data_IF_953015799670
#
_entry.id   IF_953015799670
#
_cell.length_a   1.000
_cell.length_b   1.000
_cell.length_c   1.000
_cell.angle_alpha   90.00
_cell.angle_beta   90.00
_cell.angle_gamma   90.00
#
_symmetry.space_group_name_H-M   'P 1'
#
loop_
_entity.id
_entity.type
_entity.pdbx_description
1 polymer ?
#
# COMPACT_ATOMS: atom_id res chain seq x y z
N UNK A 1 12.67 9.18 30.35
CA UNK A 1 11.70 9.42 30.94
C UNK A 1 11.68 10.42 32.38
N UNK A 2 12.73 9.92 32.97
CA UNK A 2 12.75 10.98 33.92
C UNK A 2 12.65 13.03 33.51
N UNK A 3 13.75 12.99 32.65
CA UNK A 3 14.05 14.62 32.21
C UNK A 3 12.95 14.90 31.41
N UNK A 4 11.66 13.97 30.27
CA UNK A 4 10.77 14.85 30.11
C UNK A 4 9.63 15.41 31.06
N UNK A 5 9.64 14.40 32.37
CA UNK A 5 8.71 14.61 33.17
C UNK A 5 9.66 15.97 33.96
N UNK A 6 10.53 15.79 34.60
CA UNK A 6 11.23 16.94 35.47
C UNK A 6 11.15 18.50 34.59
N UNK A 7 10.99 18.29 33.14
CA UNK A 7 11.40 19.57 33.01
C UNK A 7 10.00 20.02 31.88
N UNK A 8 8.86 19.02 31.10
CA UNK A 8 8.05 19.25 31.20
C UNK A 8 7.91 19.29 29.41
N UNK A 9 9.33 18.70 29.38
CA UNK A 9 9.23 19.09 27.41
C UNK A 9 8.87 17.57 26.82
N UNK A 10 8.93 18.09 25.41
CA UNK A 10 8.98 17.00 24.49
C UNK A 10 10.01 16.59 23.86
N UNK A 11 10.38 14.85 23.82
CA UNK A 11 11.49 14.36 23.38
C UNK A 11 11.66 13.38 22.10
N UNK A 12 12.03 13.85 21.15
CA UNK A 12 12.03 12.71 19.66
C UNK A 12 13.69 12.14 19.68
N UNK A 13 13.39 10.49 19.66
CA UNK A 13 14.37 9.59 19.60
C UNK A 13 14.06 9.22 18.31
N UNK A 14 15.14 8.92 17.64
CA UNK A 14 15.38 8.83 16.08
C UNK A 14 16.42 7.44 16.38
N UNK A 15 15.82 6.13 16.33
CA UNK A 15 16.31 4.99 16.02
C UNK A 15 16.16 4.15 14.61
N UNK A 16 17.73 3.90 14.12
CA UNK A 16 17.98 3.34 12.73
C UNK A 16 17.51 2.14 12.82
N UNK A 17 17.10 1.57 11.82
CA UNK A 17 16.84 -0.30 11.67
C UNK A 17 17.48 -0.63 10.79
N UNK A 18 18.99 -1.46 11.38
CA UNK A 18 20.04 -1.87 10.80
C UNK A 18 20.27 -3.19 10.87
N UNK A 19 20.57 -4.31 10.01
CA UNK A 19 20.58 -5.13 9.04
C UNK A 19 21.06 -6.63 10.23
N UNK A 20 22.09 -6.36 11.19
CA UNK A 20 22.81 -6.75 12.08
C UNK A 20 22.07 -6.25 13.32
N UNK A 21 21.23 -7.68 13.56
CA UNK A 21 20.18 -6.84 15.13
C UNK A 21 21.55 -7.21 16.50
N UNK A 22 22.87 -6.29 16.16
CA UNK A 22 23.49 -6.53 17.29
C UNK A 22 23.80 -5.52 18.45
N UNK A 23 23.12 -4.41 18.16
CA UNK A 23 22.81 -3.27 19.44
C UNK A 23 21.27 -3.26 19.40
N UNK A 24 20.96 -3.42 20.46
CA UNK A 24 19.54 -2.86 21.02
C UNK A 24 18.70 -2.38 20.23
N UNK A 25 17.70 -2.68 19.31
CA UNK A 25 17.18 -1.93 18.35
C UNK A 25 16.38 -1.11 18.37
N UNK A 26 16.22 0.15 18.17
CA UNK A 26 14.86 0.33 18.45
C UNK A 26 13.42 0.10 18.47
N UNK A 27 13.51 -1.30 18.67
CA UNK A 27 12.49 -2.69 19.10
C UNK A 27 12.53 -2.29 20.39
N UNK A 28 13.79 -2.82 21.49
CA UNK A 28 13.14 -2.48 22.76
C UNK A 28 13.06 -1.39 23.15
N UNK A 29 13.30 -0.44 22.18
CA UNK A 29 12.74 0.97 22.91
C UNK A 29 11.69 0.91 22.96
N UNK A 30 10.89 0.42 22.01
CA UNK A 30 9.14 0.56 21.32
C UNK A 30 8.24 0.41 22.77
N UNK A 31 8.60 0.12 23.56
CA UNK A 31 8.07 -0.57 25.46
C UNK A 31 7.80 0.21 25.97
N UNK A 32 9.17 0.70 26.04
CA UNK A 32 9.89 1.83 27.31
C UNK A 32 9.57 3.27 26.69
N UNK A 33 8.81 3.85 25.85
CA UNK A 33 8.29 5.22 25.32
C UNK A 33 6.63 5.34 25.10
N UNK A 34 6.13 6.71 25.55
CA UNK A 34 5.26 6.86 25.25
C UNK A 34 4.27 6.66 23.81
N UNK A 35 4.73 7.52 22.65
CA UNK A 35 4.51 6.99 21.48
C UNK A 35 5.75 6.30 20.54
N UNK A 36 5.45 5.65 19.75
CA UNK A 36 6.25 4.74 18.58
C UNK A 36 5.81 5.10 17.13
N UNK A 37 6.99 6.06 16.20
CA UNK A 37 6.04 5.90 14.66
C UNK A 37 7.78 5.55 14.26
N UNK A 38 6.50 4.72 12.78
CA UNK A 38 7.56 4.26 11.93
C UNK A 38 7.37 4.94 10.65
N UNK A 39 8.67 5.56 10.36
CA UNK A 39 9.17 5.51 9.09
C UNK A 39 9.46 5.23 8.16
N UNK A 40 8.54 4.75 6.78
CA UNK A 40 8.66 3.52 5.91
C UNK A 40 8.97 3.90 4.46
N UNK A 41 9.23 2.75 3.66
CA UNK A 41 9.29 3.60 1.98
C UNK A 41 9.58 2.55 2.09
N UNK A 42 9.18 1.62 0.31
CA UNK A 42 9.49 0.98 -0.35
C UNK A 42 10.63 1.52 -1.56
N UNK A 43 11.29 0.78 -1.69
CA UNK A 43 12.35 1.36 -3.02
C UNK A 43 11.73 1.66 -4.41
N UNK A 44 10.39 1.22 -4.82
CA UNK A 44 9.71 1.57 -5.98
C UNK A 44 8.55 2.48 -5.78
N UNK A 45 8.54 3.21 -4.92
CA UNK A 45 7.38 4.17 -4.11
C UNK A 45 8.22 5.40 -3.81
N UNK A 46 7.82 6.56 -4.65
CA UNK A 46 8.48 7.72 -4.22
C UNK A 46 8.01 8.08 -2.65
N UNK A 47 6.66 7.47 -2.15
CA UNK A 47 6.51 7.88 -0.98
C UNK A 47 7.23 7.49 0.16
N UNK A 48 6.69 8.37 1.12
CA UNK A 48 7.53 7.47 2.65
C UNK A 48 6.16 7.42 3.47
N UNK A 49 5.64 6.69 4.10
CA UNK A 49 4.63 6.36 5.03
C UNK A 49 4.81 6.58 6.64
N UNK A 50 4.99 7.91 7.74
CA UNK A 50 5.20 7.42 8.79
C UNK A 50 3.35 7.25 9.46
N UNK A 51 3.97 5.91 9.55
CA UNK A 51 2.76 4.82 11.05
C UNK A 51 2.55 5.21 12.42
N UNK A 52 1.62 5.42 13.21
CA UNK A 52 2.01 5.04 14.73
C UNK A 52 1.77 4.10 14.93
N UNK A 53 2.72 3.19 15.51
CA UNK A 53 2.24 1.97 16.16
C UNK A 53 1.87 2.16 17.74
N UNK A 54 2.64 2.72 18.03
CA UNK A 54 2.00 2.91 19.46
C UNK A 54 1.63 4.52 19.80
N UNK A 55 1.07 4.62 20.39
CA UNK A 55 0.05 6.04 20.62
C UNK A 55 -0.87 6.35 22.16
N UNK A 56 0.02 6.82 23.19
CA UNK A 56 -0.28 6.73 23.98
C UNK A 56 -1.28 8.18 24.27
N UNK A 57 -0.95 9.02 23.27
CA UNK A 57 -2.05 10.59 23.30
C UNK A 57 -3.23 10.56 22.22
N UNK A 58 -3.14 9.28 21.10
CA UNK A 58 -4.16 9.57 20.54
C UNK A 58 -4.21 8.08 19.31
N UNK A 59 -4.73 8.09 18.48
CA UNK A 59 -5.15 6.79 18.05
C UNK A 59 -3.28 6.35 17.08
N UNK A 60 -3.47 4.91 17.14
CA UNK A 60 -2.40 4.30 16.10
C UNK A 60 -3.22 4.50 15.04
N UNK A 61 -4.21 4.41 14.49
CA UNK A 61 -4.75 4.32 13.06
C UNK A 61 -3.59 5.61 12.36
N UNK A 62 -3.75 6.38 12.90
CA UNK A 62 -3.22 7.66 11.97
C UNK A 62 -1.91 7.10 11.08
N UNK A 63 -1.90 8.07 9.94
CA UNK A 63 -0.88 7.62 8.76
C UNK A 63 -0.29 9.07 8.38
N UNK A 64 0.90 9.24 8.32
CA UNK A 64 1.52 10.45 7.57
C UNK A 64 1.84 10.17 6.02
N UNK A 65 1.28 10.41 5.01
CA UNK A 65 2.13 10.59 3.78
C UNK A 65 2.93 11.75 3.20
N UNK A 66 4.27 11.31 2.73
CA UNK A 66 4.87 12.32 2.83
C UNK A 66 5.91 11.89 1.16
N UNK A 67 6.42 12.63 0.41
CA UNK A 67 6.98 12.46 -0.69
C UNK A 67 8.43 13.18 -0.79
N UNK A 68 9.50 12.67 -1.18
CA UNK A 68 10.60 13.31 -1.15
C UNK A 68 11.18 14.24 -2.59
N UNK A 69 10.83 15.09 -2.37
CA UNK A 69 10.42 16.06 -3.80
C UNK A 69 12.47 16.87 -3.27
N UNK A 70 12.96 17.61 -4.45
CA UNK A 70 14.20 18.42 -4.42
C UNK A 70 14.48 19.52 -3.03
N UNK A 71 13.07 20.15 -2.88
CA UNK A 71 13.10 20.67 -1.32
C UNK A 71 13.13 20.13 -0.10
N UNK A 72 12.74 18.52 -0.11
CA UNK A 72 12.63 17.38 1.23
C UNK A 72 11.55 17.04 1.33
N UNK A 73 11.03 16.73 2.13
CA UNK A 73 9.68 15.97 2.67
C UNK A 73 8.38 16.97 2.82
N UNK A 74 7.74 16.91 1.60
CA UNK A 74 6.18 16.86 1.40
C UNK A 74 5.11 16.28 1.78
N UNK A 75 4.08 16.82 2.25
CA UNK A 75 3.00 16.31 2.92
C UNK A 75 2.35 15.72 1.64
N UNK A 76 1.57 15.12 1.57
CA UNK A 76 0.91 14.20 0.71
C UNK A 76 -1.09 14.18 1.19
N UNK A 77 -1.30 15.33 1.22
CA UNK A 77 -2.79 15.18 1.40
C UNK A 77 -3.75 14.42 0.43
N UNK A 78 -3.98 14.22 -0.32
CA UNK A 78 -4.50 12.90 -1.46
C UNK A 78 -3.89 12.44 -1.50
N UNK A 79 -3.51 11.75 -0.74
CA UNK A 79 -3.17 9.94 -1.74
C UNK A 79 -3.63 9.27 -2.29
N UNK A 80 -5.09 9.59 -2.73
CA UNK A 80 -5.89 8.99 -3.75
C UNK A 80 -5.55 9.37 -5.38
N UNK A 81 -5.50 11.03 -5.02
CA UNK A 81 -5.20 12.05 -6.40
C UNK A 81 -3.81 11.23 -6.98
N UNK A 82 -3.13 10.67 -6.41
CA UNK A 82 -2.11 9.60 -7.41
C UNK A 82 -1.68 8.51 -8.04
N UNK A 83 -2.58 7.53 -6.80
CA UNK A 83 -2.74 6.29 -7.62
C UNK A 83 -4.34 6.55 -9.23
N UNK A 84 -4.81 8.02 -9.25
CA UNK A 84 -5.74 8.25 -9.95
C UNK A 84 -4.87 8.76 -10.86
N UNK A 85 -3.86 9.59 -10.98
CA UNK A 85 -3.61 10.63 -11.86
C UNK A 85 -3.27 10.19 -13.21
N UNK A 86 -2.70 8.83 -12.88
CA UNK A 86 -2.16 7.84 -14.09
C UNK A 86 -3.20 7.74 -15.06
N UNK A 87 -4.57 8.00 -14.56
CA UNK A 87 -6.05 7.87 -15.05
C UNK A 87 -6.15 8.35 -16.71
N UNK A 88 -5.82 7.46 -17.74
CA UNK A 88 -6.63 8.16 -18.97
C UNK A 88 -8.37 7.95 -19.06
N UNK A 89 -8.93 9.06 -19.06
CA UNK A 89 -10.17 8.63 -19.46
C UNK A 89 -10.83 8.48 -19.88
N UNK A 90 -11.63 7.24 -19.75
CA UNK A 90 -12.48 6.37 -20.93
C UNK A 90 -11.69 4.77 -21.30
N UNK A 91 -10.72 4.39 -20.56
CA UNK A 91 -10.22 3.47 -21.09
C UNK A 91 -10.75 1.81 -20.76
N UNK A 92 -11.06 1.22 -21.30
CA UNK A 92 -11.43 -0.08 -21.09
C UNK A 92 -10.63 -0.70 -20.00
N UNK A 93 -10.95 -2.01 -18.84
CA UNK A 93 -9.75 -2.85 -18.13
C UNK A 93 -9.67 -2.32 -17.08
N UNK A 94 -10.12 -0.66 -16.71
CA UNK A 94 -9.65 0.09 -15.65
C UNK A 94 -11.14 0.07 -14.30
N UNK A 95 -10.38 -0.24 -13.56
CA UNK A 95 -11.50 0.24 -12.17
C UNK A 95 -10.89 0.13 -10.89
N UNK A 96 -11.68 1.63 -10.49
CA UNK A 96 -11.19 2.27 -8.79
C UNK A 96 -11.71 1.11 -7.89
N UNK A 97 -11.17 0.41 -6.78
CA UNK A 97 -11.48 -0.23 -5.47
C UNK A 97 -11.05 0.61 -4.26
N UNK A 98 -11.91 0.70 -3.57
CA UNK A 98 -11.34 1.35 -2.06
C UNK A 98 -11.03 0.18 -1.28
N UNK A 99 -9.91 0.04 -1.11
CA UNK A 99 -9.00 -0.89 -0.44
C UNK A 99 -8.99 -0.55 0.64
N UNK A 100 -8.69 -1.29 2.37
CA UNK A 100 -8.26 -0.97 3.34
C UNK A 100 -6.65 -0.83 3.35
N UNK A 101 -6.00 -0.60 3.40
CA UNK A 101 -4.35 -0.66 4.34
C UNK A 101 -4.34 0.04 5.95
N UNK A 102 -4.71 -0.95 6.39
CA UNK A 102 -5.14 -1.20 7.92
C UNK A 102 -6.56 -0.77 8.52
N UNK A 103 -6.37 0.43 8.44
CA UNK A 103 -7.80 1.50 9.03
C UNK A 103 -7.80 3.01 7.97
N UNK A 104 -6.70 2.90 6.94
CA UNK A 104 -7.30 4.12 6.48
C UNK A 104 -7.66 3.32 4.51
N UNK A 105 -8.79 4.06 4.08
CA UNK A 105 -9.46 3.30 2.96
C UNK A 105 -8.14 4.33 1.99
N UNK A 106 -8.00 3.32 1.53
CA UNK A 106 -6.95 3.77 -0.06
C UNK A 106 -7.90 3.42 -1.32
N UNK A 107 -7.63 4.27 -2.43
CA UNK A 107 -8.54 3.84 -3.51
C UNK A 107 -7.67 3.42 -4.17
N UNK A 108 -7.64 1.93 -5.18
CA UNK A 108 -6.26 1.81 -5.94
C UNK A 108 -7.19 1.30 -7.35
N UNK A 109 -6.42 1.27 -8.11
CA UNK A 109 -6.70 1.11 -9.19
C UNK A 109 -6.52 -0.49 -9.56
N UNK A 110 -7.11 -1.40 -9.89
CA UNK A 110 -7.32 -2.44 -10.91
C UNK A 110 -7.31 -2.77 -12.46
N UNK A 111 -6.26 -2.88 -13.15
CA UNK A 111 -6.30 -3.26 -14.68
C UNK A 111 -6.50 -4.01 -15.02
N UNK A 112 -7.15 -4.94 -15.93
CA UNK A 112 -7.20 -5.84 -16.56
C UNK A 112 -7.37 -6.03 -17.98
N UNK A 113 -6.76 -6.54 -18.85
CA UNK A 113 -6.42 -6.90 -20.25
C UNK A 113 -6.59 -8.28 -20.39
N UNK A 114 -7.93 -8.46 -21.41
CA UNK A 114 -8.83 -9.33 -21.87
C UNK A 114 -8.31 -9.63 -23.01
N UNK A 115 -7.87 -10.44 -23.68
CA UNK A 115 -7.69 -10.80 -25.33
C UNK A 115 -7.48 -12.06 -25.54
N UNK A 116 -8.30 -12.91 -26.93
CA UNK A 116 -8.15 -13.86 -27.43
C UNK A 116 -6.83 -14.57 -27.16
N UNK A 117 -6.89 -16.17 -26.31
CA UNK A 117 -5.55 -16.72 -26.84
C UNK A 117 -5.29 -16.70 -28.17
N UNK A 118 -3.90 -17.15 -28.47
CA UNK A 118 -3.34 -17.96 -29.56
C UNK A 118 -2.90 -18.74 -29.45
N UNK A 119 -2.72 -19.43 -28.03
CA UNK A 119 -2.29 -20.69 -27.92
C UNK A 119 -3.15 -21.46 -27.28
N UNK A 120 -2.71 -22.91 -27.03
CA UNK A 120 -3.03 -23.72 -26.77
C UNK A 120 -4.27 -23.94 -25.68
N UNK A 121 -3.41 -23.42 -24.31
CA UNK A 121 -3.98 -22.90 -23.17
C UNK A 121 -3.85 -21.09 -23.05
N UNK A 122 -5.23 -20.82 -22.24
CA UNK A 122 -5.20 -19.45 -22.17
C UNK A 122 -4.21 -19.39 -21.06
N UNK A 123 -3.94 -18.42 -21.17
CA UNK A 123 -2.54 -17.47 -20.02
C UNK A 123 -3.55 -16.73 -18.92
N UNK A 124 -3.52 -16.60 -18.03
CA UNK A 124 -4.02 -15.68 -16.55
C UNK A 124 -2.50 -15.40 -15.57
N UNK A 125 -2.15 -14.35 -16.05
CA UNK A 125 -1.56 -13.91 -15.31
C UNK A 125 -2.13 -12.62 -14.08
N UNK A 126 -1.39 -12.63 -13.08
CA UNK A 126 -2.01 -11.50 -12.12
C UNK A 126 -0.77 -10.95 -10.87
N UNK A 127 -0.77 -9.83 -11.24
CA UNK A 127 0.26 -9.19 -10.23
C UNK A 127 -0.04 -7.89 -9.52
N UNK A 128 0.07 -8.20 -8.00
CA UNK A 128 -0.60 -7.44 -6.78
C UNK A 128 -1.96 -7.95 -6.47
N UNK A 129 -2.94 -9.45 -7.00
CA UNK A 129 -3.62 -10.41 -6.58
C UNK A 129 -3.20 -11.76 -6.84
N UNK A 130 -4.44 -12.12 -5.80
CA UNK A 130 -4.08 -13.67 -5.47
C UNK A 130 -4.67 -14.43 -6.99
N UNK A 131 -3.96 -15.15 -7.51
CA UNK A 131 -3.66 -16.09 -8.32
C UNK A 131 -5.50 -16.72 -8.25
N UNK A 132 -5.28 -17.16 -7.23
CA UNK A 132 -6.51 -18.21 -7.25
C UNK A 132 -8.20 -17.62 -7.47
N UNK A 133 -8.18 -16.37 -6.74
CA UNK A 133 -8.80 -15.40 -6.44
C UNK A 133 -9.69 -15.14 -7.49
N UNK A 134 -8.36 -14.47 -8.61
CA UNK A 134 -8.63 -14.13 -9.94
C UNK A 134 -9.56 -15.38 -11.16
N UNK A 135 -9.16 -16.35 -10.64
CA UNK A 135 -9.54 -17.56 -11.23
C UNK A 135 -10.95 -18.35 -11.09
N UNK A 136 -11.43 -17.94 -10.02
CA UNK A 136 -12.55 -18.08 -9.29
C UNK A 136 -13.72 -17.04 -9.76
N UNK A 137 -12.97 -15.69 -10.24
CA UNK A 137 -13.84 -14.45 -10.23
C UNK A 137 -14.38 -14.76 -11.72
N UNK A 138 -13.22 -14.77 -12.07
CA UNK A 138 -13.15 -15.41 -14.16
C UNK A 138 -14.34 -16.65 -14.49
N UNK A 139 -14.70 -17.52 -13.24
CA UNK A 139 -15.50 -18.89 -13.45
C UNK A 139 -16.93 -18.48 -13.42
N UNK A 140 -17.03 -17.14 -12.36
CA UNK A 140 -18.58 -16.57 -11.73
C UNK A 140 -18.73 -16.10 -13.43
N UNK A 141 -17.90 -14.96 -13.25
CA UNK A 141 -18.11 -14.20 -14.61
C UNK A 141 -18.96 -15.12 -15.84
N UNK A 142 -17.81 -16.03 -16.14
CA UNK A 142 -18.72 -17.36 -17.10
C UNK A 142 -19.73 -17.59 -17.21
N UNK A 143 -19.97 -18.43 -15.89
CA UNK A 143 -21.38 -18.80 -15.70
C UNK A 143 -22.05 -18.41 -15.04
N UNK A 144 -22.64 -16.95 -14.42
CA UNK A 144 -23.16 -15.90 -14.17
C UNK A 144 -23.17 -15.01 -14.76
N UNK A 145 -22.88 -14.31 -15.61
CA UNK A 145 -22.69 -13.15 -16.00
C UNK A 145 -22.67 -13.48 -17.72
N UNK A 146 -22.42 -14.59 -18.12
CA UNK A 146 -22.42 -15.24 -19.87
C UNK A 146 -21.12 -14.76 -20.85
N UNK A 147 -19.82 -14.70 -20.08
CA UNK A 147 -19.18 -14.01 -20.60
C UNK A 147 -17.76 -15.05 -21.13
N UNK A 148 -17.77 -15.14 -22.59
CA UNK A 148 -16.98 -16.11 -23.29
C UNK A 148 -15.59 -15.88 -22.26
N UNK A 149 -14.74 -16.28 -21.52
CA UNK A 149 -13.92 -16.32 -21.04
C UNK A 149 -12.52 -17.58 -20.97
N UNK A 150 -13.29 -18.71 -21.48
CA UNK A 150 -12.46 -19.91 -21.84
C UNK A 150 -11.62 -19.60 -22.78
N UNK A 151 -11.04 -19.33 -23.74
CA UNK A 151 -10.54 -18.80 -24.62
C UNK A 151 -9.99 -17.30 -25.13
N UNK A 152 -9.92 -16.57 -23.73
CA UNK A 152 -9.57 -15.29 -23.39
C UNK A 152 -8.15 -15.56 -22.04
N UNK A 153 -7.12 -14.89 -22.88
CA UNK A 153 -5.68 -14.21 -22.20
C UNK A 153 -6.40 -13.46 -20.97
N UNK A 154 -6.17 -13.51 -19.81
CA UNK A 154 -6.27 -12.92 -18.81
C UNK A 154 -5.09 -11.61 -18.38
N UNK A 155 -4.69 -10.76 -17.99
CA UNK A 155 -3.89 -9.97 -17.97
C UNK A 155 -4.28 -9.44 -16.63
N UNK A 156 -3.86 -9.09 -14.98
CA UNK A 156 -4.63 -8.28 -14.32
C UNK A 156 -3.37 -7.94 -13.41
N UNK A 157 -3.25 -6.54 -13.08
CA UNK A 157 -2.52 -6.03 -12.41
C UNK A 157 -3.07 -4.63 -11.33
N UNK A 158 -2.18 -4.42 -10.49
CA UNK A 158 -2.59 -3.75 -9.07
C UNK A 158 -1.85 -2.51 -9.68
N UNK A 159 -2.40 -1.41 -10.25
CA UNK A 159 -1.63 0.09 -10.37
C UNK A 159 -0.85 0.10 -8.96
N UNK A 160 0.51 0.88 -8.71
CA UNK A 160 0.98 1.41 -7.58
C UNK A 160 1.67 0.20 -6.86
N UNK A 161 1.77 -1.19 -7.40
CA UNK A 161 2.52 -2.46 -6.56
C UNK A 161 1.62 -2.53 -5.38
N UNK A 162 0.46 -2.58 -4.85
CA UNK A 162 -0.02 -2.93 -3.73
C UNK A 162 0.02 -4.44 -3.82
#
# INVERSE_FOLDING_TARGET
MKIAKTNGIPIFIVGHVTKEGSIAGPRLLEHMVDTVLYFEGERHHTFRILRAVKNRFGSTNELGIFEMREEGLTEVLNPSEIFLEERSAGVSGSCVVASMEGTRPVLVEIQALISPTSFGNPRRMATGLDHNRVSLLMAVLEKRVGLLLQNQDAYLKVAGGV
#
